data_IF_961982960558
#
_entry.id   IF_961982960558
#
_cell.length_a   1.000
_cell.length_b   1.000
_cell.length_c   1.000
_cell.angle_alpha   90.00
_cell.angle_beta   90.00
_cell.angle_gamma   90.00
#
_symmetry.space_group_name_H-M   'P 1'
#
loop_
_entity.id
_entity.type
_entity.pdbx_description
1 polymer ?
#
# COMPACT_ATOMS: atom_id res chain seq x y z
N UNK A 1 -9.59 -9.83 -20.65
CA UNK A 1 -9.27 -10.47 -19.99
C UNK A 1 -7.95 -9.06 -19.08
N UNK A 2 -7.40 -8.44 -17.95
CA UNK A 2 -6.49 -7.66 -17.94
C UNK A 2 -5.09 -7.50 -18.26
N UNK A 3 -4.45 -7.06 -18.90
CA UNK A 3 -3.09 -6.54 -19.55
C UNK A 3 -2.12 -5.96 -18.50
N UNK A 4 -1.01 -6.82 -17.67
CA UNK A 4 -0.25 -5.91 -16.88
C UNK A 4 0.97 -5.56 -17.09
N UNK A 5 1.76 -4.34 -17.32
CA UNK A 5 3.02 -3.98 -17.42
C UNK A 5 3.43 -3.84 -15.88
N UNK A 6 4.65 -4.15 -15.82
CA UNK A 6 5.21 -4.13 -14.83
C UNK A 6 6.49 -2.59 -14.87
N UNK A 7 6.54 -1.70 -14.10
CA UNK A 7 6.98 -0.38 -14.27
C UNK A 7 8.34 -0.46 -13.07
N UNK A 8 9.62 -0.84 -13.10
CA UNK A 8 10.15 -0.83 -12.09
C UNK A 8 10.45 -2.56 -11.08
N UNK A 9 11.67 -3.47 -12.56
CA UNK A 9 11.73 -4.60 -12.01
C UNK A 9 12.70 -5.11 -11.25
N UNK A 10 12.53 -4.70 -10.20
CA UNK A 10 13.27 -5.01 -8.72
C UNK A 10 12.50 -6.27 -8.00
N UNK A 11 13.03 -6.13 -6.86
CA UNK A 11 12.63 -7.07 -5.56
C UNK A 11 10.71 -7.41 -6.13
N UNK A 12 9.66 -6.10 -5.83
CA UNK A 12 8.95 -6.08 -5.95
C UNK A 12 8.27 -6.29 -7.21
N UNK A 13 8.70 -6.15 -8.42
CA UNK A 13 8.53 -6.19 -9.69
C UNK A 13 8.66 -7.56 -10.36
N UNK A 14 9.63 -8.14 -9.51
CA UNK A 14 9.84 -9.71 -9.47
C UNK A 14 8.72 -10.69 -9.26
N UNK A 15 8.44 -9.87 -8.16
CA UNK A 15 7.12 -10.57 -6.85
C UNK A 15 5.71 -10.31 -7.49
N UNK A 16 5.66 -9.62 -8.08
CA UNK A 16 4.09 -9.22 -9.16
C UNK A 16 4.04 -10.11 -9.77
N UNK A 17 5.19 -9.71 -11.43
CA UNK A 17 5.01 -11.47 -12.14
C UNK A 17 4.86 -12.39 -11.52
N UNK A 18 5.20 -13.16 -10.40
CA UNK A 18 4.89 -14.33 -10.09
C UNK A 18 3.66 -14.52 -10.02
N UNK A 19 3.11 -13.56 -9.22
CA UNK A 19 1.49 -13.57 -8.79
C UNK A 19 0.44 -13.25 -9.84
N UNK A 20 1.04 -12.65 -10.66
CA UNK A 20 0.25 -12.77 -12.09
C UNK A 20 -0.11 -13.71 -12.97
N UNK A 21 1.39 -14.96 -12.92
CA UNK A 21 1.60 -16.38 -13.56
C UNK A 21 0.67 -16.91 -12.83
N UNK A 22 0.64 -17.10 -11.23
CA UNK A 22 0.28 -18.15 -10.31
C UNK A 22 -1.48 -17.61 -10.89
N UNK A 23 -1.97 -16.18 -10.80
CA UNK A 23 -2.92 -16.10 -11.20
C UNK A 23 -3.68 -16.04 -12.53
N UNK A 24 -3.03 -16.57 -13.45
CA UNK A 24 -3.44 -16.46 -15.60
C UNK A 24 -3.52 -15.35 -15.88
N UNK A 25 -2.74 -13.98 -15.13
CA UNK A 25 -3.10 -12.71 -15.46
C UNK A 25 -2.06 -12.74 -16.45
N UNK A 26 -1.74 -12.10 -17.74
CA UNK A 26 -0.78 -11.55 -18.74
C UNK A 26 -0.31 -10.49 -18.25
N UNK A 27 1.22 -11.01 -18.27
CA UNK A 27 2.16 -9.51 -17.84
C UNK A 27 2.69 -9.41 -19.22
N UNK A 28 2.39 -8.51 -19.85
CA UNK A 28 2.12 -7.71 -21.13
C UNK A 28 3.88 -7.07 -21.50
N UNK A 29 4.47 -6.73 -20.14
CA UNK A 29 5.75 -6.88 -20.79
C UNK A 29 6.50 -5.98 -18.99
N UNK A 30 7.66 -5.77 -19.02
CA UNK A 30 8.06 -5.20 -17.60
C UNK A 30 9.61 -4.20 -18.18
N UNK A 31 9.27 -3.34 -17.33
CA UNK A 31 10.46 -1.52 -17.71
C UNK A 31 11.31 -1.33 -16.64
N UNK A 32 12.34 -1.23 -16.63
CA UNK A 32 13.03 -0.44 -15.72
C UNK A 32 13.02 1.33 -16.40
N UNK A 33 12.58 1.52 -17.72
CA UNK A 33 12.38 2.82 -18.62
C UNK A 33 11.36 3.34 -18.79
N UNK A 34 9.86 3.21 -17.75
CA UNK A 34 8.71 3.52 -18.66
C UNK A 34 8.62 4.20 -19.65
N UNK A 35 9.43 5.54 -19.62
CA UNK A 35 9.53 6.67 -20.43
C UNK A 35 9.34 6.57 -21.83
N UNK A 36 9.96 4.71 -22.31
CA UNK A 36 10.57 4.58 -23.63
C UNK A 36 9.96 3.11 -24.25
N UNK A 37 8.30 2.54 -23.11
CA UNK A 37 8.14 1.40 -23.11
C UNK A 37 6.57 1.72 -24.27
N UNK A 38 6.48 0.48 -25.24
CA UNK A 38 5.47 0.32 -26.32
C UNK A 38 4.57 0.95 -26.04
N UNK A 39 3.87 2.28 -26.53
CA UNK A 39 2.59 3.27 -26.29
C UNK A 39 1.64 2.24 -26.83
N UNK A 40 1.50 1.13 -27.60
CA UNK A 40 0.81 0.43 -28.41
C UNK A 40 0.01 -0.63 -27.16
N UNK A 41 1.28 -1.58 -26.86
CA UNK A 41 1.17 -2.16 -25.86
C UNK A 41 0.42 -1.15 -23.99
N UNK A 42 0.95 -0.17 -23.93
CA UNK A 42 0.80 0.34 -22.38
C UNK A 42 -0.62 0.97 -22.57
N UNK A 43 -1.54 1.55 -23.83
CA UNK A 43 -2.62 1.51 -23.96
C UNK A 43 -4.06 0.63 -23.54
N UNK A 44 -3.70 -1.05 -23.58
CA UNK A 44 -4.53 -2.21 -23.38
C UNK A 44 -3.92 -2.55 -22.09
N UNK A 45 -2.57 -1.80 -21.76
CA UNK A 45 -2.35 -2.33 -20.17
C UNK A 45 -2.25 -1.69 -18.63
N UNK A 46 -2.38 -2.27 -17.92
CA UNK A 46 -2.88 -1.43 -16.49
C UNK A 46 -1.26 -1.50 -15.91
N UNK A 47 -0.71 -0.33 -15.35
CA UNK A 47 0.80 -0.55 -14.81
C UNK A 47 0.57 -0.17 -13.63
N UNK A 48 1.45 -1.64 -13.15
CA UNK A 48 2.10 -1.65 -11.96
C UNK A 48 3.29 -1.10 -11.22
N UNK A 49 3.64 0.34 -10.58
CA UNK A 49 4.62 0.97 -10.78
C UNK A 49 5.36 0.65 -9.08
N UNK A 50 6.62 0.17 -8.80
CA UNK A 50 7.26 -0.16 -7.85
C UNK A 50 8.58 0.08 -8.14
N UNK A 51 8.79 1.28 -8.73
CA UNK A 51 10.21 1.85 -8.83
C UNK A 51 10.94 2.88 -7.39
N UNK A 52 11.60 3.73 -7.84
CA UNK A 52 12.00 4.67 -6.68
C UNK A 52 11.34 6.23 -6.95
N UNK A 53 11.06 6.82 -5.65
CA UNK A 53 10.61 8.51 -5.99
C UNK A 53 10.69 8.95 -7.31
N UNK A 54 12.69 9.17 -7.43
CA UNK A 54 12.84 9.92 -8.48
C UNK A 54 12.08 9.46 -10.01
N UNK A 55 12.55 8.32 -9.54
CA UNK A 55 11.99 7.64 -11.33
C UNK A 55 10.25 7.74 -11.59
N UNK A 56 9.27 7.63 -10.00
CA UNK A 56 7.80 8.05 -10.07
C UNK A 56 7.84 9.29 -10.42
N UNK A 57 8.53 10.02 -9.94
CA UNK A 57 8.14 11.83 -10.25
C UNK A 57 8.57 12.28 -11.65
N UNK A 58 9.62 11.87 -12.16
CA UNK A 58 9.92 11.63 -13.47
C UNK A 58 9.00 11.12 -14.44
N UNK A 59 8.22 10.09 -14.60
CA UNK A 59 7.32 9.39 -15.64
C UNK A 59 5.62 9.38 -14.89
N UNK A 60 5.20 9.78 -13.36
CA UNK A 60 4.03 9.85 -13.64
C UNK A 60 3.12 10.66 -14.53
N UNK A 61 3.62 11.55 -15.31
CA UNK A 61 2.49 11.68 -16.53
C UNK A 61 2.49 10.99 -17.74
N UNK A 62 3.64 10.32 -18.31
CA UNK A 62 3.94 9.63 -18.90
C UNK A 62 2.84 8.21 -18.49
N UNK A 63 2.85 7.70 -17.36
CA UNK A 63 2.14 6.76 -16.90
C UNK A 63 0.80 7.28 -17.05
N UNK A 64 0.29 8.70 -16.71
CA UNK A 64 -1.40 9.02 -17.20
C UNK A 64 -1.49 9.06 -18.02
N UNK A 65 -0.84 9.27 -19.15
CA UNK A 65 -1.34 9.50 -20.80
C UNK A 65 -1.32 8.30 -21.30
N UNK A 66 -0.05 7.30 -21.21
CA UNK A 66 -0.26 6.11 -21.96
C UNK A 66 -0.72 5.14 -21.58
N UNK A 67 -0.91 4.91 -20.16
CA UNK A 67 -2.16 3.54 -19.70
C UNK A 67 -2.98 3.36 -19.62
N UNK A 68 -3.98 2.72 -19.60
CA UNK A 68 -5.43 2.03 -19.24
C UNK A 68 -6.05 2.44 -17.72
N UNK A 69 -5.35 2.13 -17.05
CA UNK A 69 -4.88 2.48 -15.73
C UNK A 69 -3.64 2.19 -15.02
N UNK A 70 -3.04 2.74 -13.44
CA UNK A 70 -2.12 2.98 -12.75
C UNK A 70 -2.60 2.46 -11.50
N UNK A 71 -1.41 1.58 -10.93
CA UNK A 71 -1.25 1.27 -9.91
C UNK A 71 0.02 1.55 -9.02
N UNK A 72 -0.02 2.39 -7.99
CA UNK A 72 1.75 3.15 -7.33
C UNK A 72 1.32 2.49 -5.98
N UNK A 73 2.81 1.44 -6.06
CA UNK A 73 3.29 0.93 -4.95
C UNK A 73 4.57 1.86 -4.61
N UNK A 74 4.89 2.87 -5.37
CA UNK A 74 6.17 3.34 -4.96
C UNK A 74 5.77 4.51 -4.33
N UNK A 75 7.07 4.55 -2.65
CA UNK A 75 6.60 5.17 -1.65
C UNK A 75 7.41 6.72 -2.02
N UNK A 76 7.42 7.87 -1.36
CA UNK A 76 8.64 8.89 -0.78
C UNK A 76 8.39 10.35 -1.93
N UNK A 77 7.07 10.15 -2.74
CA UNK A 77 6.54 11.16 -3.44
C UNK A 77 5.35 12.09 -3.00
N UNK A 78 5.08 11.52 -2.01
CA UNK A 78 3.84 12.17 -1.06
C UNK A 78 3.91 13.94 -1.24
N UNK A 79 4.84 14.51 -0.94
CA UNK A 79 5.16 15.72 -1.18
C UNK A 79 4.39 16.65 -2.85
N UNK A 80 4.39 16.21 -3.65
CA UNK A 80 3.67 16.31 -5.28
C UNK A 80 2.44 15.01 -5.25
N UNK A 81 2.00 15.06 -4.44
CA UNK A 81 0.54 13.72 -4.18
C UNK A 81 -0.20 15.05 -5.04
N UNK A 82 -0.46 16.30 -4.57
CA UNK A 82 -1.90 17.20 -5.25
C UNK A 82 -1.50 17.49 -6.43
N UNK A 83 -0.41 17.89 -7.08
CA UNK A 83 0.00 17.54 -8.57
C UNK A 83 -0.32 16.35 -9.12
N UNK A 84 -0.20 15.28 -9.17
CA UNK A 84 0.13 13.73 -9.83
C UNK A 84 -1.69 13.59 -9.58
N UNK A 85 -2.48 13.91 -8.56
CA UNK A 85 -3.83 13.17 -8.61
C UNK A 85 -4.73 14.37 -9.76
N UNK A 86 -3.88 15.62 -9.66
CA UNK A 86 -5.26 16.74 -9.96
C UNK A 86 -4.73 15.93 -11.57
N UNK A 87 -2.70 15.74 -12.25
CA UNK A 87 -2.61 15.00 -13.19
C UNK A 87 -3.76 14.28 -13.82
N UNK A 88 -3.93 12.93 -12.74
CA UNK A 88 -4.61 11.61 -13.63
C UNK A 88 -5.76 12.28 -13.58
N UNK A 89 -6.17 12.87 -12.76
CA UNK A 89 -7.86 13.50 -13.16
C UNK A 89 -8.00 14.00 -14.34
N UNK A 90 -6.77 14.82 -14.97
CA UNK A 90 -7.13 15.86 -15.84
C UNK A 90 -7.08 14.71 -17.18
N UNK A 91 -6.31 13.24 -17.27
CA UNK A 91 -5.57 12.47 -18.32
C UNK A 91 -6.77 11.51 -18.03
N UNK A 92 -8.34 11.23 -17.40
CA UNK A 92 -9.30 10.51 -17.08
C UNK A 92 -8.65 8.98 -16.58
N UNK A 93 -7.32 8.84 -16.48
CA UNK A 93 -6.46 7.73 -16.04
C UNK A 93 -6.84 7.22 -14.84
N UNK A 94 -7.67 6.04 -14.45
CA UNK A 94 -7.80 5.37 -13.01
C UNK A 94 -6.45 5.28 -12.37
N UNK A 95 -6.28 6.10 -11.25
CA UNK A 95 -4.77 5.60 -10.06
C UNK A 95 -5.61 5.14 -8.93
N UNK A 96 -4.71 3.77 -8.45
CA UNK A 96 -5.18 3.20 -7.68
C UNK A 96 -3.33 3.58 -6.48
N UNK A 97 -3.45 4.19 -5.76
CA UNK A 97 -2.15 4.28 -4.97
C UNK A 97 -2.31 3.61 -3.51
N UNK A 98 -1.05 3.17 -2.42
CA UNK A 98 -1.03 2.81 -1.54
C UNK A 98 0.43 3.00 -1.30
N UNK A 99 0.54 3.30 0.07
CA UNK A 99 1.76 3.08 1.11
C UNK A 99 2.36 2.07 1.57
N UNK A 100 0.43 0.76 1.17
CA UNK A 100 1.14 -0.30 1.60
C UNK A 100 -0.03 -0.92 1.05
N UNK A 101 -0.04 -2.21 -0.24
CA UNK A 101 -0.78 -2.89 -0.47
C UNK A 101 -1.45 -4.34 0.05
N UNK A 102 -0.51 -4.44 1.42
CA UNK A 102 -1.17 -5.88 2.01
C UNK A 102 -2.56 -5.77 2.11
N UNK A 103 -3.12 -6.55 1.91
CA UNK A 103 -4.49 -6.40 2.23
C UNK A 103 -4.95 -6.65 3.61
N UNK A 104 -4.13 -7.95 4.37
CA UNK A 104 -4.28 -8.26 5.81
C UNK A 104 -3.62 -6.57 6.73
N UNK A 105 -2.73 -5.85 6.30
CA UNK A 105 -2.36 -4.56 6.94
C UNK A 105 -3.08 -3.89 6.53
N UNK A 106 -4.20 -3.46 5.77
CA UNK A 106 -5.14 -2.62 5.58
C UNK A 106 -6.35 -3.39 6.17
N UNK A 107 -6.68 -4.27 6.67
CA UNK A 107 -7.77 -5.05 7.32
C UNK A 107 -7.25 -4.95 8.80
N UNK A 108 -6.40 -5.14 9.05
CA UNK A 108 -5.60 -4.80 10.31
C UNK A 108 -6.05 -3.16 10.88
N UNK A 109 -5.75 -2.15 9.64
CA UNK A 109 -5.92 -1.09 10.28
C UNK A 109 -7.07 -0.68 10.43
N UNK A 110 -8.36 -0.89 9.41
CA UNK A 110 -9.67 -0.84 9.62
C UNK A 110 -10.53 -1.39 11.29
N UNK A 111 -9.76 -3.09 11.78
CA UNK A 111 -9.93 -3.31 13.05
C UNK A 111 -9.33 -2.33 13.80
N UNK A 112 -8.02 -2.25 13.91
CA UNK A 112 -8.04 -0.80 14.59
C UNK A 112 -8.53 0.43 14.61
N UNK A 113 -9.18 1.14 13.68
CA UNK A 113 -9.66 2.42 13.57
C UNK A 113 -11.27 2.02 14.45
N UNK A 114 -12.00 0.76 14.26
CA UNK A 114 -13.26 0.01 14.44
C UNK A 114 -13.35 0.12 16.03
N UNK A 115 -11.90 -0.74 16.56
CA UNK A 115 -11.77 -0.95 18.11
C UNK A 115 -11.52 0.71 18.34
N UNK A 116 -10.47 1.55 18.48
CA UNK A 116 -9.82 2.48 18.51
C UNK A 116 -11.73 3.57 18.63
N UNK A 117 -12.14 3.43 17.90
CA UNK A 117 -13.89 4.19 18.21
C UNK A 117 -15.23 3.81 19.19
N UNK A 118 -14.98 2.46 19.12
CA UNK A 118 -15.39 1.91 20.69
C UNK A 118 -14.99 1.84 21.73
N UNK A 119 -13.66 1.67 21.98
CA UNK A 119 -12.89 2.34 23.49
C UNK A 119 -12.71 3.30 24.03
N UNK A 120 -12.79 4.23 22.90
CA UNK A 120 -13.11 5.96 22.88
C UNK A 120 -14.40 5.74 23.38
N UNK A 121 -15.59 5.53 23.92
CA UNK A 121 -16.68 5.53 24.15
C UNK A 121 -16.98 4.77 26.00
N UNK A 122 -15.37 4.19 25.98
CA UNK A 122 -16.13 3.71 27.25
C UNK A 122 -14.80 4.18 28.28
N UNK A 123 -13.88 4.35 27.78
CA UNK A 123 -12.60 5.33 28.06
C UNK A 123 -11.49 3.91 28.88
N UNK A 124 -10.73 4.98 28.94
CA UNK A 124 -9.74 3.93 30.37
C UNK A 124 -8.86 2.82 30.06
N UNK A 125 -8.40 2.93 28.62
CA UNK A 125 -7.44 1.91 27.88
C UNK A 125 -6.31 2.70 27.36
N UNK A 126 -5.26 2.44 27.38
CA UNK A 126 -3.96 2.73 26.95
C UNK A 126 -3.08 1.95 25.87
N UNK A 127 -3.31 2.94 24.56
CA UNK A 127 -2.85 2.20 23.32
C UNK A 127 -0.86 2.44 23.77
N UNK A 128 -0.55 1.58 22.97
CA UNK A 128 1.13 0.89 22.75
C UNK A 128 0.99 0.30 21.19
N UNK A 129 2.22 0.83 20.90
CA UNK A 129 2.49 -0.51 19.23
C UNK A 129 3.81 -0.55 19.46
N UNK A 130 3.89 -2.09 19.36
CA UNK A 130 5.68 -3.06 18.97
C UNK A 130 5.44 -3.02 17.27
N UNK A 131 6.06 -2.60 16.70
CA UNK A 131 6.81 -3.44 15.36
C UNK A 131 8.29 -3.79 15.32
N UNK A 132 8.28 -4.84 14.93
CA UNK A 132 9.79 -5.55 14.08
C UNK A 132 10.23 -5.48 12.98
N UNK A 133 11.28 -5.52 12.74
CA UNK A 133 11.55 -5.44 11.32
C UNK A 133 13.46 -5.93 11.23
N UNK A 134 13.68 -6.72 10.28
CA UNK A 134 15.13 -6.68 9.75
C UNK A 134 15.99 -6.24 10.18
N UNK A 135 17.30 -6.27 10.13
CA UNK A 135 18.27 -5.44 10.87
C UNK A 135 18.79 -4.14 9.74
N UNK A 136 18.48 -4.68 8.47
CA UNK A 136 18.49 -3.88 7.50
C UNK A 136 17.54 -2.30 7.11
N UNK A 137 16.31 -2.93 8.19
CA UNK A 137 15.28 -1.65 7.48
C UNK A 137 16.01 -0.34 8.55
N UNK A 138 15.85 0.90 7.66
CA UNK A 138 16.57 2.08 8.00
C UNK A 138 16.01 2.83 8.97
N UNK A 139 14.21 2.99 8.77
CA UNK A 139 13.31 3.55 9.36
C UNK A 139 12.98 3.73 10.37
N UNK A 140 12.68 3.81 11.33
CA UNK A 140 12.16 3.53 13.17
C UNK A 140 11.29 4.94 13.17
N UNK A 141 9.71 4.46 13.34
CA UNK A 141 9.21 3.39 13.48
C UNK A 141 8.99 3.25 12.02
N UNK A 142 8.48 2.31 12.05
CA UNK A 142 8.10 1.78 10.25
C UNK A 142 6.95 2.73 9.91
N UNK A 143 6.47 2.73 8.27
CA UNK A 143 5.66 3.87 8.03
C UNK A 143 4.47 3.23 7.83
N UNK A 144 3.85 1.77 8.30
CA UNK A 144 2.64 1.10 8.37
C UNK A 144 2.43 1.08 9.93
N UNK A 145 3.50 1.07 10.97
CA UNK A 145 3.21 1.84 12.47
C UNK A 145 2.85 2.87 12.83
N UNK A 146 3.59 4.16 12.13
CA UNK A 146 2.93 5.74 11.69
C UNK A 146 1.77 5.80 11.44
N UNK A 147 1.01 5.13 10.75
CA UNK A 147 -0.07 5.15 9.90
C UNK A 147 -1.46 3.93 11.03
N UNK A 148 -1.16 3.65 11.78
CA UNK A 148 -1.46 2.70 12.73
C UNK A 148 -1.71 3.60 13.98
N UNK A 149 -0.40 4.29 14.38
CA UNK A 149 -0.32 5.40 15.35
C UNK A 149 -1.79 6.16 15.29
N UNK A 150 -1.35 6.99 13.84
CA UNK A 150 -2.44 8.14 13.69
C UNK A 150 -4.00 7.95 13.78
N UNK A 151 -4.06 6.65 13.18
CA UNK A 151 -5.72 6.29 13.18
C UNK A 151 -6.19 5.80 14.50
N UNK A 152 -5.26 5.61 16.05
CA UNK A 152 -5.42 5.05 17.26
C UNK A 152 -5.92 6.31 17.68
N UNK A 153 -4.56 7.32 17.27
CA UNK A 153 -4.81 9.02 17.93
C UNK A 153 -6.60 9.76 17.69
N UNK A 154 -6.49 9.52 16.38
CA UNK A 154 -7.57 10.08 15.47
C UNK A 154 -8.67 9.94 16.18
N UNK A 155 -8.96 8.05 16.42
CA UNK A 155 -9.96 7.36 16.90
C UNK A 155 -10.41 7.19 18.58
N UNK A 156 -9.36 6.96 19.16
CA UNK A 156 -9.10 6.65 20.69
C UNK A 156 -8.83 8.34 21.11
N UNK A 157 -8.56 9.26 20.95
CA UNK A 157 -8.21 10.78 21.24
C UNK A 157 -6.59 10.26 22.17
N UNK A 158 -5.66 9.20 22.38
CA UNK A 158 -4.75 9.02 22.50
C UNK A 158 -3.81 8.81 22.05
N UNK A 159 -2.60 9.53 21.60
CA UNK A 159 -1.26 9.41 21.19
C UNK A 159 -0.65 7.67 21.56
N UNK A 160 -0.54 6.78 21.06
CA UNK A 160 0.19 5.68 21.92
C UNK A 160 1.68 5.77 21.06
N UNK A 161 2.49 5.16 22.10
CA UNK A 161 3.52 4.99 22.19
C UNK A 161 3.92 3.84 21.37
N UNK A 162 4.86 4.02 20.38
CA UNK A 162 5.58 3.24 19.15
C UNK A 162 6.44 3.03 19.53
N UNK A 163 7.18 1.16 20.02
CA UNK A 163 8.18 0.85 20.46
C UNK A 163 9.00 -0.24 18.82
N UNK A 164 9.89 0.46 18.35
CA UNK A 164 10.51 -0.26 17.48
C UNK A 164 11.80 -1.14 17.44
N UNK A 165 11.23 -2.66 16.68
CA UNK A 165 12.88 -3.98 17.13
C UNK A 165 13.65 -3.91 15.94
N UNK A 166 14.77 -4.02 15.91
CA UNK A 166 15.43 -4.54 14.75
C UNK A 166 15.86 -5.70 15.10
N UNK A 167 16.01 -6.89 14.49
CA UNK A 167 16.57 -8.36 14.77
C UNK A 167 16.25 -9.26 13.58
N UNK A 168 17.72 -9.36 13.47
CA UNK A 168 17.10 -10.68 12.37
C UNK A 168 17.15 -10.00 10.54
N UNK A 169 15.90 -11.36 10.14
CA UNK A 169 15.34 -10.68 9.23
C UNK A 169 13.95 -11.04 8.93
N UNK A 170 13.53 -10.91 10.03
CA UNK A 170 12.10 -10.70 10.45
C UNK A 170 11.84 -9.69 9.18
N UNK A 171 10.77 -10.16 8.71
CA UNK A 171 9.98 -9.49 7.28
C UNK A 171 9.14 -7.93 7.83
N UNK A 172 8.45 -8.31 8.57
CA UNK A 172 7.90 -6.71 9.25
C UNK A 172 6.39 -7.60 10.55
N UNK A 173 6.37 -7.00 11.69
CA UNK A 173 5.46 -7.37 12.13
C UNK A 173 4.85 -6.11 13.05
N UNK A 174 3.65 -5.85 12.87
CA UNK A 174 2.45 -4.66 13.65
C UNK A 174 1.92 -5.45 15.03
N UNK A 175 2.22 -4.83 16.10
CA UNK A 175 1.27 -5.22 17.85
C UNK A 175 0.69 -3.96 17.65
N UNK A 176 -0.70 -3.46 17.84
CA UNK A 176 -0.88 -2.61 18.65
C UNK A 176 -1.87 -3.29 19.52
N UNK A 177 -1.79 -2.47 20.80
CA UNK A 177 -2.22 -3.22 22.15
C UNK A 177 -3.19 -1.74 22.54
N UNK A 178 -4.36 -2.51 23.14
CA UNK A 178 -4.99 -1.47 24.48
C UNK A 178 -5.20 -2.09 25.40
N UNK A 179 -4.25 -1.46 26.41
CA UNK A 179 -3.86 -2.18 27.62
C UNK A 179 -4.91 -1.51 28.64
N UNK A 180 -5.92 -1.86 29.64
CA UNK A 180 -7.00 -1.65 30.64
C UNK A 180 -6.40 -2.30 31.97
N UNK A 181 -7.35 -1.78 32.94
CA UNK A 181 -6.93 -2.33 34.28
C UNK A 181 -7.13 -3.74 34.73
N UNK A 182 -8.22 -4.26 34.15
CA UNK A 182 -8.58 -5.30 34.57
C UNK A 182 -8.12 -6.37 33.25
N UNK A 183 -8.27 -5.72 31.99
CA UNK A 183 -7.86 -6.98 30.43
C UNK A 183 -7.17 -5.75 29.36
N UNK A 184 -6.86 -6.96 28.33
CA UNK A 184 -6.16 -6.32 27.12
C UNK A 184 -6.21 -6.73 25.68
N UNK A 185 -6.50 -6.13 25.06
CA UNK A 185 -6.89 -6.43 23.81
C UNK A 185 -5.91 -6.21 22.35
N UNK A 186 -5.37 -7.24 21.67
CA UNK A 186 -3.97 -7.08 21.04
C UNK A 186 -4.62 -7.16 19.69
N UNK A 187 -4.02 -6.46 18.87
CA UNK A 187 -4.38 -6.72 16.98
C UNK A 187 -3.00 -6.99 16.95
N UNK A 188 -2.80 -8.02 16.00
CA UNK A 188 -1.25 -8.83 14.96
C UNK A 188 -1.41 -8.85 14.06
N UNK A 189 -0.37 -7.97 13.19
CA UNK A 189 -0.36 -8.84 11.52
C UNK A 189 1.53 -9.12 12.03
N UNK A 190 2.06 -10.07 11.23
CA UNK A 190 2.95 -10.75 11.10
C UNK A 190 2.82 -11.18 9.64
N UNK A 191 3.60 -10.49 8.66
CA UNK A 191 4.15 -10.72 7.63
C UNK A 191 5.27 -11.68 7.24
N UNK A 192 5.13 -12.87 6.26
CA UNK A 192 6.30 -14.14 6.37
C UNK A 192 6.88 -13.74 5.10
N UNK A 193 6.48 -12.68 4.09
CA UNK A 193 7.20 -12.29 3.29
C UNK A 193 6.35 -11.34 2.36
N UNK A 194 7.36 -10.99 1.26
CA UNK A 194 6.72 -9.79 0.46
C UNK A 194 5.44 -9.55 -0.68
N UNK A 195 4.52 -11.06 -0.49
CA UNK A 195 3.91 -12.03 -1.33
C UNK A 195 2.84 -11.21 -1.07
N UNK A 196 2.24 -11.32 -0.47
CA UNK A 196 1.52 -10.02 0.21
C UNK A 196 0.67 -8.54 -0.10
N UNK A 197 2.26 -7.90 -0.17
CA UNK A 197 2.16 -6.59 -1.18
C UNK A 197 1.65 -6.72 -2.66
N UNK A 198 2.60 -7.76 -3.07
CA UNK A 198 2.17 -7.87 -4.61
C UNK A 198 1.06 -8.49 -5.18
N UNK A 199 0.85 -9.46 -4.09
CA UNK A 199 -1.33 -9.86 -4.09
C UNK A 199 -1.82 -9.01 -4.58
N UNK A 200 -1.88 -7.75 -3.27
CA UNK A 200 -2.89 -6.73 -3.09
C UNK A 200 -2.97 -5.75 -4.48
N UNK A 201 -1.38 -5.30 -4.53
CA UNK A 201 -1.20 -4.79 -5.97
C UNK A 201 -1.84 -5.19 -7.32
N UNK A 202 -1.72 -6.42 -7.59
CA UNK A 202 -2.57 -7.07 -8.47
C UNK A 202 -4.21 -7.36 -8.30
N UNK A 203 -3.82 -7.55 -7.24
CA UNK A 203 -5.97 -6.96 -6.92
C UNK A 203 -6.38 -5.57 -6.73
N UNK A 204 -5.70 -4.83 -6.80
CA UNK A 204 -5.54 -2.79 -7.11
C UNK A 204 -5.95 -2.87 -8.80
N UNK A 205 -4.72 -3.91 -9.21
CA UNK A 205 -5.20 -3.92 -10.54
C UNK A 205 -6.27 -4.44 -12.04
N UNK A 206 -6.63 -5.82 -10.82
CA UNK A 206 -8.32 -5.98 -11.47
C UNK A 206 -9.11 -5.16 -11.21
N UNK A 207 -9.19 -4.27 -9.90
CA UNK A 207 -10.41 -3.57 -9.52
C UNK A 207 -10.30 -2.37 -10.26
N UNK A 208 -9.06 -2.12 -11.03
CA UNK A 208 -9.25 -0.99 -12.12
C UNK A 208 -10.48 -0.78 -13.45
N UNK A 209 -10.91 -1.94 -13.57
CA UNK A 209 -11.75 -2.22 -14.52
C UNK A 209 -13.29 -1.59 -14.13
N UNK A 210 -13.44 -0.29 -14.91
CA UNK A 210 -14.59 0.58 -15.21
C UNK A 210 -14.57 1.56 -13.92
N UNK A 211 -13.47 1.67 -13.39
CA UNK A 211 -12.66 2.74 -12.43
C UNK A 211 -12.37 3.85 -13.11
N UNK A 212 -13.44 5.23 -12.22
CA UNK A 212 -12.27 6.38 -12.83
C UNK A 212 -11.87 7.43 -11.31
N UNK A 213 -10.96 8.24 -11.81
CA UNK A 213 -10.56 8.87 -10.43
C UNK A 213 -9.45 8.38 -10.30
N UNK A 214 -8.98 9.08 -8.77
CA UNK A 214 -7.85 8.63 -7.93
C UNK A 214 -7.99 8.35 -6.62
N UNK A 215 -7.87 6.77 -6.10
CA UNK A 215 -8.28 5.84 -5.28
C UNK A 215 -7.21 5.53 -4.07
N UNK A 216 -7.43 5.74 -2.77
CA UNK A 216 -6.66 5.07 -2.25
C UNK A 216 -7.06 3.44 -1.89
N UNK A 217 -5.79 2.46 -1.93
CA UNK A 217 -6.31 1.45 -1.84
C UNK A 217 -7.37 0.60 -0.86
N UNK A 218 -6.65 1.39 0.34
CA UNK A 218 -7.35 0.84 1.60
C UNK A 218 -9.16 1.39 1.07
N UNK A 219 -9.28 2.26 0.93
CA UNK A 219 -10.61 3.24 1.05
C UNK A 219 -11.66 2.33 0.29
N UNK A 220 -11.12 1.59 -1.23
CA UNK A 220 -11.22 0.83 -2.19
C UNK A 220 -11.72 -0.40 -1.72
N UNK A 221 -10.65 -1.04 -1.34
CA UNK A 221 -10.76 -2.53 -0.62
C UNK A 221 -11.89 -2.34 0.19
N UNK A 222 -12.20 -1.76 1.28
CA UNK A 222 -12.95 -1.82 2.58
C UNK A 222 -14.70 -1.14 1.66
N UNK A 223 -15.30 -0.75 0.55
CA UNK A 223 -15.89 -0.27 0.18
C UNK A 223 -16.73 -1.30 -0.77
N UNK A 224 -16.02 -2.72 -1.09
CA UNK A 224 -16.25 -3.45 -1.66
C UNK A 224 -16.38 -4.97 -1.13
N UNK A 225 -16.37 -4.41 0.37
CA UNK A 225 -16.93 -5.48 1.35
C UNK A 225 -18.24 -5.51 1.84
#
# INVERSE_FOLDING_TARGET
MIKVVISGYGRMGRMVEKVLVARGIECAGTSEDIAHFDETVAKESVCIDFTVPDAFRANYKTLAEHFKAVVVGTTGWYDIKDEVFAYFRRCGTPLIWASNFSVVVNVLSAAVETVSKLLAKTGGYQPYLIEKHHIHKLDAPSGTAKTLAATVADNLGVEPDIQSVRAGEIPGIHTVVFEGLSDRLTLEHEAFSRQGLAEGAVTAALMTEGLSGVHEFRDLFLEQL
#
